data_IF_417759494826
#
_entry.id   IF_417759494826
#
_cell.length_a   1.000
_cell.length_b   1.000
_cell.length_c   1.000
_cell.angle_alpha   90.00
_cell.angle_beta   90.00
_cell.angle_gamma   90.00
#
_symmetry.space_group_name_H-M   'P 1'
#
loop_
_entity.id
_entity.type
_entity.pdbx_description
1 polymer ?
#
# COMPACT_ATOMS: atom_id res chain seq x y z
N UNK A 1 16.67 3.77 1.06
CA UNK A 1 17.30 2.18 1.06
C UNK A 1 16.45 1.08 1.48
N UNK A 2 16.00 -0.45 0.69
CA UNK A 2 15.36 -1.22 0.65
C UNK A 2 15.64 -2.19 2.12
N UNK A 3 14.18 -2.12 3.45
CA UNK A 3 14.67 -3.01 4.35
C UNK A 3 15.50 -4.37 3.93
N UNK A 4 16.20 -4.80 4.72
CA UNK A 4 16.06 -6.81 4.38
C UNK A 4 15.13 -7.18 5.79
N UNK A 5 14.86 -6.75 6.73
CA UNK A 5 13.87 -6.92 7.75
C UNK A 5 12.68 -5.98 8.39
N UNK A 6 11.56 -6.87 8.61
CA UNK A 6 11.02 -4.94 9.12
C UNK A 6 10.25 -6.14 10.57
N UNK A 7 9.79 -5.43 11.61
CA UNK A 7 8.99 -6.29 12.34
C UNK A 7 7.42 -5.20 12.32
N UNK A 8 6.53 -6.49 11.62
CA UNK A 8 5.23 -6.44 11.23
C UNK A 8 4.20 -6.84 11.76
N UNK A 9 4.35 -6.68 13.40
CA UNK A 9 3.32 -7.81 14.31
C UNK A 9 1.55 -7.42 14.04
N UNK A 10 1.43 -6.31 13.64
CA UNK A 10 -0.03 -5.70 14.19
C UNK A 10 -0.67 -6.07 12.73
N UNK A 11 -0.06 -6.03 11.61
CA UNK A 11 -0.74 -6.37 10.13
C UNK A 11 -0.57 -7.99 10.11
N UNK A 12 0.63 -9.10 10.52
CA UNK A 12 0.50 -10.27 10.62
C UNK A 12 -0.20 -10.94 11.39
N UNK A 13 -0.61 -10.02 12.69
CA UNK A 13 -1.68 -10.85 13.48
C UNK A 13 -3.31 -10.73 13.20
N UNK A 14 -3.15 -9.72 12.23
CA UNK A 14 -4.60 -9.90 11.63
C UNK A 14 -4.42 -10.27 10.23
N UNK A 15 -3.59 -10.59 9.67
CA UNK A 15 -3.61 -11.26 8.53
C UNK A 15 -4.04 -13.03 8.92
N UNK A 16 -3.49 -13.28 10.08
CA UNK A 16 -3.54 -14.74 10.16
C UNK A 16 -4.97 -14.51 10.60
N UNK A 17 -5.32 -13.55 11.58
CA UNK A 17 -6.41 -14.07 12.14
C UNK A 17 -7.74 -13.71 10.72
N UNK A 18 -7.64 -12.99 10.33
CA UNK A 18 -8.29 -13.20 9.11
C UNK A 18 -8.66 -14.21 7.82
N UNK A 19 -7.15 -15.17 7.93
CA UNK A 19 -7.25 -16.03 7.33
C UNK A 19 -7.88 -17.49 7.84
N UNK A 20 -8.08 -17.25 9.15
CA UNK A 20 -8.25 -18.11 10.26
C UNK A 20 -7.09 -20.00 10.29
N UNK A 21 -6.39 -19.85 9.58
CA UNK A 21 -5.13 -20.91 9.76
C UNK A 21 -4.47 -20.91 11.11
N UNK A 22 -3.97 -21.78 11.57
CA UNK A 22 -3.00 -22.13 12.78
C UNK A 22 -1.67 -21.53 12.47
N UNK A 23 -0.55 -20.94 12.99
CA UNK A 23 0.32 -20.74 13.40
C UNK A 23 1.08 -22.05 12.81
N UNK A 24 0.62 -23.28 13.25
CA UNK A 24 1.34 -24.03 12.90
C UNK A 24 1.31 -24.97 11.29
N UNK A 25 0.01 -24.53 10.79
CA UNK A 25 -0.03 -24.79 9.33
C UNK A 25 0.04 -24.01 8.52
N UNK A 26 0.34 -22.34 8.81
CA UNK A 26 1.02 -21.58 7.86
C UNK A 26 2.82 -21.66 8.28
N UNK A 27 3.44 -21.83 9.13
CA UNK A 27 5.14 -21.90 9.46
C UNK A 27 4.99 -23.48 8.55
N UNK A 28 4.31 -24.37 7.87
CA UNK A 28 4.49 -25.57 7.24
C UNK A 28 3.92 -25.01 5.82
N UNK A 29 3.27 -24.09 5.64
CA UNK A 29 3.08 -23.99 4.03
C UNK A 29 4.37 -23.25 3.49
N UNK A 30 4.34 -22.03 4.56
CA UNK A 30 5.84 -21.10 3.89
C UNK A 30 7.00 -21.90 4.02
N UNK A 31 7.06 -23.17 4.89
CA UNK A 31 8.39 -23.70 5.06
C UNK A 31 9.41 -22.97 6.00
N UNK A 32 9.30 -22.42 7.11
CA UNK A 32 9.11 -22.18 8.32
C UNK A 32 9.19 -22.76 9.87
N UNK A 33 9.72 -22.61 10.54
CA UNK A 33 9.79 -22.68 11.69
C UNK A 33 8.44 -22.09 12.51
N UNK A 34 7.50 -23.18 13.50
CA UNK A 34 6.07 -22.59 14.45
C UNK A 34 7.16 -21.52 15.20
N UNK A 35 8.15 -21.70 16.19
CA UNK A 35 8.63 -20.96 16.33
C UNK A 35 8.90 -19.56 16.24
N UNK A 36 9.13 -19.21 14.58
CA UNK A 36 10.04 -18.40 13.95
C UNK A 36 8.43 -17.45 13.91
N UNK A 37 7.04 -18.16 13.40
CA UNK A 37 5.79 -17.66 13.69
C UNK A 37 5.37 -16.68 15.09
N UNK A 38 5.56 -17.45 15.97
CA UNK A 38 5.64 -17.08 17.70
C UNK A 38 6.47 -15.76 17.63
N UNK A 39 7.68 -15.68 17.42
CA UNK A 39 8.38 -14.70 17.38
C UNK A 39 8.05 -13.29 16.51
N UNK A 40 7.57 -13.49 15.24
CA UNK A 40 7.21 -12.13 14.65
C UNK A 40 5.62 -11.80 15.42
N UNK A 41 5.04 -12.85 15.85
CA UNK A 41 3.75 -12.17 16.54
C UNK A 41 3.39 -12.17 17.90
N UNK A 42 4.82 -12.83 18.74
CA UNK A 42 4.62 -12.23 20.07
C UNK A 42 4.77 -10.28 20.58
N UNK A 43 4.34 -10.23 21.42
CA UNK A 43 3.94 -8.93 21.95
C UNK A 43 5.09 -8.22 22.44
N UNK A 44 6.01 -9.84 23.41
CA UNK A 44 7.26 -8.95 24.04
C UNK A 44 8.48 -9.46 23.06
N UNK A 45 9.17 -8.97 23.17
CA UNK A 45 10.95 -9.19 21.83
C UNK A 45 10.17 -9.36 20.58
N UNK A 46 9.05 -8.70 20.10
CA UNK A 46 8.82 -9.41 18.12
C UNK A 46 10.14 -9.04 17.52
N UNK A 47 10.57 -10.43 16.96
CA UNK A 47 11.32 -10.32 16.03
C UNK A 47 11.18 -10.02 14.71
N UNK A 48 12.04 -9.53 14.05
CA UNK A 48 11.78 -9.26 12.76
C UNK A 48 11.46 -9.85 11.13
N UNK A 49 10.53 -9.91 10.64
CA UNK A 49 10.48 -10.68 9.43
C UNK A 49 11.27 -10.47 8.29
N UNK A 50 11.85 -11.26 7.40
CA UNK A 50 13.04 -11.29 6.19
C UNK A 50 12.41 -10.90 5.38
N UNK A 51 12.38 -10.01 4.03
CA UNK A 51 11.90 -9.85 3.10
C UNK A 51 11.39 -11.08 1.98
N UNK A 52 12.16 -12.11 2.04
CA UNK A 52 11.70 -13.28 1.88
C UNK A 52 10.41 -14.30 2.32
N UNK A 53 10.84 -14.37 3.92
CA UNK A 53 9.55 -14.77 4.19
C UNK A 53 8.11 -13.65 4.76
N UNK A 54 8.38 -12.30 4.63
CA UNK A 54 7.47 -11.78 3.92
C UNK A 54 6.54 -11.84 2.76
N UNK A 55 7.66 -12.14 1.89
CA UNK A 55 7.15 -12.28 0.23
C UNK A 55 6.19 -14.11 0.54
N UNK A 56 6.85 -14.72 1.13
CA UNK A 56 6.22 -16.18 1.44
C UNK A 56 4.83 -16.24 2.22
N UNK A 57 4.93 -15.08 2.85
CA UNK A 57 3.63 -14.80 3.60
C UNK A 57 2.93 -13.86 3.02
N UNK A 58 2.41 -12.77 2.22
CA UNK A 58 1.62 -12.43 1.02
C UNK A 58 1.19 -13.57 -0.38
N UNK A 59 2.28 -14.06 -0.28
CA UNK A 59 2.00 -15.44 -1.39
C UNK A 59 0.81 -16.44 -0.91
N UNK A 60 0.81 -16.78 0.58
CA UNK A 60 0.30 -17.34 1.63
C UNK A 60 -1.16 -16.77 1.95
N UNK A 61 -1.31 -15.47 2.05
CA UNK A 61 -2.19 -14.91 2.60
C UNK A 61 -3.14 -14.20 1.39
N UNK A 62 -2.97 -14.18 0.49
CA UNK A 62 -2.91 -13.32 -0.69
C UNK A 62 -4.19 -12.21 -0.14
N UNK A 63 -3.69 -11.40 0.90
CA UNK A 63 -4.62 -10.40 1.41
C UNK A 63 -4.01 -9.01 1.42
N UNK A 64 -4.38 -8.42 0.29
CA UNK A 64 -4.56 -6.86 -0.21
C UNK A 64 -3.99 -5.96 0.80
N UNK A 65 -4.37 -5.82 2.16
CA UNK A 65 -4.11 -4.67 3.12
C UNK A 65 -2.74 -5.31 3.25
N UNK A 66 -2.63 -6.18 3.89
CA UNK A 66 -0.80 -7.07 4.15
C UNK A 66 -0.25 -6.94 3.37
N UNK A 67 -0.44 -7.62 1.77
CA UNK A 67 0.39 -7.08 1.01
C UNK A 67 1.28 -5.28 0.94
N UNK A 68 0.25 -4.52 0.60
CA UNK A 68 0.72 -3.37 1.14
C UNK A 68 1.04 -2.56 2.11
N UNK A 69 0.86 -3.37 3.17
CA UNK A 69 1.97 -3.10 4.15
C UNK A 69 3.47 -3.67 4.08
N UNK A 70 3.71 -4.72 3.84
CA UNK A 70 4.84 -5.36 3.05
C UNK A 70 5.58 -4.23 2.50
N UNK A 71 5.02 -3.81 1.25
CA UNK A 71 5.65 -2.84 0.51
C UNK A 71 5.91 -1.92 1.57
N UNK A 72 5.16 -1.13 2.22
CA UNK A 72 5.32 -0.15 2.88
C UNK A 72 6.71 -0.23 3.61
N UNK A 73 6.78 -1.48 4.50
CA UNK A 73 8.06 -1.48 5.48
C UNK A 73 9.54 -1.53 4.92
N UNK A 74 9.10 -2.51 4.08
CA UNK A 74 10.52 -2.84 2.94
C UNK A 74 11.00 -1.81 1.96
N UNK A 75 10.00 -1.35 1.88
CA UNK A 75 10.26 -0.03 0.01
C UNK A 75 9.86 1.36 0.55
N UNK A 76 9.49 1.97 1.59
CA UNK A 76 9.18 2.85 2.20
C UNK A 76 7.62 3.47 1.46
N UNK A 77 6.94 2.82 0.48
CA UNK A 77 6.01 3.24 -0.50
C UNK A 77 4.59 3.51 0.25
N UNK A 78 3.56 3.91 0.35
CA UNK A 78 2.22 4.47 0.90
C UNK A 78 1.72 2.94 1.15
N UNK A 79 0.82 2.24 1.74
CA UNK A 79 -0.45 1.65 2.64
C UNK A 79 -1.53 2.01 2.70
N UNK A 80 -2.65 1.18 2.23
CA UNK A 80 -3.92 1.81 2.86
C UNK A 80 -4.21 2.04 3.84
N UNK A 81 -4.90 3.45 3.69
CA UNK A 81 -5.49 3.56 5.92
C UNK A 81 -6.07 2.35 6.45
N UNK A 82 -5.43 2.96 7.71
CA UNK A 82 -5.84 1.22 8.87
C UNK A 82 -6.09 2.42 10.14
N UNK A 83 -6.17 3.88 9.92
CA UNK A 83 -7.11 4.62 11.21
C UNK A 83 -8.10 4.74 11.00
N UNK A 84 -8.86 4.93 12.59
CA UNK A 84 -10.39 5.11 12.50
C UNK A 84 -11.08 5.82 12.69
N UNK A 85 -10.42 7.27 11.86
CA UNK A 85 -11.09 8.56 11.29
C UNK A 85 -12.41 7.99 10.03
N UNK A 86 -11.86 7.47 9.56
CA UNK A 86 -13.19 8.07 8.08
C UNK A 86 -13.26 6.30 7.81
N UNK A 87 -14.64 6.03 7.57
CA UNK A 87 -15.10 4.88 7.11
C UNK A 87 -14.66 4.14 5.87
N UNK A 88 -14.17 2.50 6.01
CA UNK A 88 -13.81 2.07 4.72
C UNK A 88 -14.60 1.35 4.24
N UNK A 89 -15.69 1.72 3.94
CA UNK A 89 -16.71 1.34 3.20
C UNK A 89 -16.75 1.95 1.84
N UNK A 90 -16.29 0.89 0.68
CA UNK A 90 -16.53 1.74 -0.74
C UNK A 90 -16.87 2.86 -1.08
N UNK A 91 -18.14 3.51 0.10
CA UNK A 91 -19.15 4.28 -0.75
C UNK A 91 -18.72 5.65 0.24
N UNK A 92 -17.56 5.31 1.14
CA UNK A 92 -17.18 6.58 1.58
C UNK A 92 -16.23 7.07 1.68
N UNK A 93 -15.24 5.16 0.81
CA UNK A 93 -14.03 5.92 0.31
C UNK A 93 -13.72 6.68 -1.16
N UNK A 94 -15.03 6.36 -2.26
CA UNK A 94 -15.09 6.71 -2.78
C UNK A 94 -15.38 8.93 -2.83
N UNK A 95 -15.93 8.78 -1.92
CA UNK A 95 -16.81 10.24 -1.39
C UNK A 95 -15.50 10.97 -1.01
N UNK A 96 -14.98 10.29 -0.46
CA UNK A 96 -13.40 10.78 0.18
C UNK A 96 -12.43 11.20 -0.94
N UNK A 97 -12.46 10.35 -2.30
CA UNK A 97 -11.25 10.11 -3.52
C UNK A 97 -11.84 11.85 -3.86
N UNK A 98 -13.16 11.66 -4.58
CA UNK A 98 -13.26 13.19 -4.80
C UNK A 98 -13.70 14.37 -4.34
N UNK A 99 -13.23 14.05 -2.85
CA UNK A 99 -12.78 15.39 -2.36
C UNK A 99 -11.49 15.33 -2.24
N UNK A 100 -10.35 14.43 -2.05
CA UNK A 100 -9.14 14.73 -2.35
C UNK A 100 -8.74 15.13 -3.78
N UNK A 101 -9.37 14.22 -4.61
CA UNK A 101 -9.12 14.93 -6.21
C UNK A 101 -9.51 16.62 -6.18
N UNK A 102 -10.58 16.97 -5.57
CA UNK A 102 -10.88 18.62 -5.70
C UNK A 102 -9.85 19.44 -5.01
N UNK A 103 -9.10 18.42 -3.85
CA UNK A 103 -8.57 19.15 -3.43
C UNK A 103 -6.61 19.67 -4.25
N UNK A 104 -6.90 18.47 -5.13
CA UNK A 104 -5.73 18.43 -6.11
C UNK A 104 -6.27 19.31 -7.05
N UNK A 105 -7.26 19.56 -7.61
CA UNK A 105 -7.38 20.32 -8.91
C UNK A 105 -7.34 21.93 -8.21
N UNK A 106 -7.69 21.91 -6.97
CA UNK A 106 -7.66 23.69 -6.51
C UNK A 106 -6.02 23.85 -6.61
N UNK A 107 -5.51 22.72 -6.18
CA UNK A 107 -3.96 22.96 -5.76
C UNK A 107 -2.75 22.99 -6.94
N UNK A 108 -3.66 22.42 -8.08
CA UNK A 108 -2.85 22.64 -9.31
C UNK A 108 -3.10 23.71 -10.28
N UNK A 109 -4.25 24.51 -9.93
CA UNK A 109 -4.71 26.23 -10.50
C UNK A 109 -3.40 27.26 -10.08
N UNK A 110 -2.88 26.75 -8.33
CA UNK A 110 -1.91 27.42 -7.70
C UNK A 110 -0.69 27.49 -8.62
N UNK A 111 -0.33 26.05 -8.87
CA UNK A 111 1.10 25.95 -9.25
C UNK A 111 1.03 25.74 -10.85
N UNK A 112 0.27 25.67 -11.93
CA UNK A 112 0.48 25.85 -12.73
C UNK A 112 1.32 27.04 -13.50
N UNK A 113 1.23 27.66 -13.14
CA UNK A 113 2.68 28.73 -13.64
C UNK A 113 4.06 28.30 -13.71
N UNK A 114 3.52 28.06 -11.82
CA UNK A 114 5.15 27.08 -11.38
C UNK A 114 6.00 26.65 -12.60
N UNK A 115 5.20 25.48 -12.46
CA UNK A 115 5.59 24.11 -13.92
C UNK A 115 5.44 24.60 -15.09
N UNK A 116 5.51 25.85 -15.64
CA UNK A 116 5.66 26.42 -16.95
C UNK A 116 7.01 26.83 -16.03
N UNK A 117 8.09 27.20 -15.70
CA UNK A 117 8.95 27.46 -15.58
C UNK A 117 10.54 26.51 -15.63
N UNK A 118 11.14 26.84 -16.45
CA UNK A 118 12.40 25.59 -16.49
C UNK A 118 13.25 25.68 -15.37
N UNK A 119 13.50 24.38 -14.69
CA UNK A 119 13.65 23.90 -13.81
C UNK A 119 15.02 25.06 -12.85
N UNK A 120 15.87 25.47 -13.66
CA UNK A 120 16.77 26.52 -13.23
C UNK A 120 16.10 27.65 -13.05
N UNK A 121 15.25 28.42 -12.69
CA UNK A 121 14.79 29.35 -12.25
C UNK A 121 13.51 29.01 -11.44
N UNK A 122 13.21 27.76 -11.12
CA UNK A 122 12.71 27.81 -10.00
C UNK A 122 13.38 28.04 -8.33
N UNK A 123 12.79 28.64 -7.85
CA UNK A 123 12.93 29.43 -6.35
C UNK A 123 13.02 28.77 -5.46
N UNK A 124 13.24 28.67 -4.38
CA UNK A 124 12.69 28.00 -2.75
C UNK A 124 11.39 27.43 -2.79
N UNK A 125 10.47 28.56 -3.13
CA UNK A 125 9.28 28.84 -2.77
C UNK A 125 8.25 27.71 -3.94
N UNK A 126 8.98 27.91 -5.22
CA UNK A 126 8.36 27.14 -6.28
C UNK A 126 8.62 25.87 -5.73
N UNK A 127 9.68 25.54 -5.26
CA UNK A 127 9.82 23.92 -4.84
C UNK A 127 8.58 23.31 -3.94
N UNK A 128 8.41 24.18 -2.92
CA UNK A 128 7.94 23.88 -2.04
C UNK A 128 6.59 23.78 -2.79
N UNK A 129 5.78 24.65 -3.16
CA UNK A 129 4.55 24.57 -3.57
C UNK A 129 4.53 23.66 -4.93
N UNK A 130 5.55 23.00 -5.35
CA UNK A 130 5.39 21.32 -6.26
C UNK A 130 5.66 20.34 -5.36
N UNK A 131 6.43 20.69 -4.31
CA UNK A 131 6.51 19.39 -3.47
C UNK A 131 4.93 19.26 -2.52
N UNK A 132 4.29 20.75 -2.28
CA UNK A 132 2.78 20.32 -1.62
C UNK A 132 1.64 19.91 -2.79
N UNK A 133 2.07 20.47 -4.02
CA UNK A 133 1.06 19.52 -4.70
C UNK A 133 1.15 18.08 -5.40
N UNK A 134 2.54 17.52 -5.18
CA UNK A 134 2.67 16.07 -4.95
C UNK A 134 2.08 15.55 -3.91
N UNK A 135 2.21 16.62 -2.83
CA UNK A 135 1.54 15.52 -1.68
C UNK A 135 -0.09 15.57 -1.89
N UNK A 136 -0.78 16.37 -2.16
CA UNK A 136 -1.76 16.22 -2.85
C UNK A 136 -2.27 14.77 -3.88
N UNK A 137 -1.46 14.84 -4.96
CA UNK A 137 -1.21 13.17 -5.40
C UNK A 137 -0.98 12.30 -4.69
N UNK A 138 -0.50 12.53 -3.94
CA UNK A 138 0.18 11.33 -2.72
C UNK A 138 -1.41 10.85 -1.88
N UNK A 139 -2.20 11.90 -1.54
CA UNK A 139 -3.27 11.95 -0.73
C UNK A 139 -4.72 10.95 -1.26
N UNK A 140 -4.22 11.39 -2.25
CA UNK A 140 -5.35 11.01 -3.88
C UNK A 140 -4.86 9.15 -4.03
N UNK A 141 -3.95 8.85 -4.39
CA UNK A 141 -3.16 7.45 -4.46
C UNK A 141 -3.90 6.46 -3.24
N UNK A 142 -3.37 7.20 -2.08
CA UNK A 142 -3.73 6.54 -0.86
C UNK A 142 -4.94 6.33 -0.45
N UNK A 143 -6.23 7.08 -1.14
CA UNK A 143 -7.43 6.83 -0.66
C UNK A 143 -7.76 5.73 -1.90
N UNK A 144 -7.30 5.79 -3.35
CA UNK A 144 -7.45 4.60 -4.07
C UNK A 144 -7.06 3.61 -3.93
N UNK A 145 -5.78 3.45 -3.46
CA UNK A 145 -5.48 2.18 -3.14
C UNK A 145 -6.08 1.77 -2.17
N UNK A 146 -6.58 2.55 -1.23
CA UNK A 146 -7.52 1.85 -0.35
C UNK A 146 -8.92 1.23 -0.46
N UNK A 147 -9.26 2.26 -1.47
CA UNK A 147 -10.65 2.12 -1.87
C UNK A 147 -10.49 0.73 -2.75
N UNK A 148 -9.41 0.46 -3.79
CA UNK A 148 -9.08 -0.96 -4.33
C UNK A 148 -8.72 -1.80 -2.92
N UNK A 149 -8.10 -1.79 -1.84
CA UNK A 149 -8.19 -2.43 -1.24
C UNK A 149 -9.63 -3.70 -0.87
N UNK A 150 -10.63 -2.40 -0.24
CA UNK A 150 -11.92 -2.64 0.65
C UNK A 150 -12.56 -3.71 -0.85
N UNK A 151 -12.63 -3.04 -2.09
CA UNK A 151 -13.22 -3.60 -3.06
C UNK A 151 -12.79 -5.10 -3.47
N UNK A 152 -11.50 -5.74 -3.28
CA UNK A 152 -10.64 -6.58 -3.45
C UNK A 152 -10.80 -7.72 -2.10
N UNK A 153 -10.90 -6.92 -0.80
CA UNK A 153 -11.49 -7.72 0.06
C UNK A 153 -13.23 -8.07 0.09
N UNK A 154 -14.03 -7.36 -0.25
CA UNK A 154 -15.39 -7.42 -0.94
C UNK A 154 -15.56 -8.84 -1.74
N UNK A 155 -14.35 -9.09 -2.95
CA UNK A 155 -14.72 -9.84 -3.91
C UNK A 155 -13.49 -11.37 -3.22
N UNK A 156 -13.08 -11.11 -2.12
CA UNK A 156 -11.87 -12.09 -1.85
C UNK A 156 -11.10 -12.55 -2.77
N UNK A 157 -10.58 -11.53 -3.27
CA UNK A 157 -8.79 -11.22 -4.24
C UNK A 157 -8.23 -10.39 -3.69
N UNK A 158 -7.10 -10.86 -4.70
CA UNK A 158 -5.69 -10.16 -3.76
C UNK A 158 -5.33 -9.07 -4.87
N UNK A 159 -4.81 -7.93 -4.44
CA UNK A 159 -5.01 -6.60 -5.53
C UNK A 159 -3.71 -7.59 -6.81
N UNK A 160 -3.00 -7.95 -6.52
CA UNK A 160 -1.84 -8.56 -7.50
C UNK A 160 -2.47 -9.44 -8.09
N UNK A 161 -3.68 -10.43 -8.47
CA UNK A 161 -4.27 -10.74 -9.46
C UNK A 161 -4.81 -9.53 -10.29
N UNK A 162 -5.84 -8.32 -9.58
CA UNK A 162 -6.24 -7.43 -10.59
C UNK A 162 -4.97 -6.88 -11.78
N UNK A 163 -3.79 -6.36 -10.58
CA UNK A 163 -2.83 -6.04 -11.24
C UNK A 163 -2.24 -6.44 -12.75
N UNK A 164 -1.68 -7.82 -12.45
CA UNK A 164 -1.57 -9.06 -13.41
C UNK A 164 -2.35 -8.69 -14.86
N UNK A 165 -3.77 -9.09 -14.03
CA UNK A 165 -4.77 -9.08 -15.22
C UNK A 165 -4.96 -7.90 -15.88
N UNK A 166 -4.50 -7.09 -15.40
CA UNK A 166 -4.81 -5.28 -15.97
C UNK A 166 -3.60 -4.60 -16.50
N UNK A 167 -2.15 -5.50 -16.40
CA UNK A 167 -1.18 -4.46 -17.30
C UNK A 167 -1.14 -5.72 -18.49
N UNK A 168 -1.77 -6.61 -18.83
CA UNK A 168 -1.89 -7.41 -20.33
C UNK A 168 -2.41 -6.27 -21.10
N UNK A 169 -3.63 -5.60 -20.54
CA UNK A 169 -4.58 -4.56 -20.95
C UNK A 169 -3.68 -3.47 -21.15
N UNK A 170 -3.09 -2.72 -20.35
CA UNK A 170 -1.97 -1.63 -20.21
C UNK A 170 -0.93 -1.72 -21.58
N UNK A 171 -0.42 -2.65 -21.67
CA UNK A 171 1.02 -3.44 -22.49
C UNK A 171 0.15 -3.44 -23.82
N UNK A 172 -1.21 -3.75 -24.19
CA UNK A 172 -1.93 -3.89 -25.32
C UNK A 172 -2.54 -2.07 -25.75
N UNK A 173 -2.35 -1.07 -24.96
CA UNK A 173 -2.69 0.08 -25.06
C UNK A 173 -1.65 1.23 -24.83
N UNK A 174 -0.83 0.57 -25.34
CA UNK A 174 0.86 0.99 -24.99
C UNK A 174 1.41 1.98 -23.67
N UNK A 175 0.30 1.87 -22.96
CA UNK A 175 0.89 2.49 -21.66
C UNK A 175 1.95 2.00 -20.82
N UNK A 176 2.14 0.89 -20.52
CA UNK A 176 3.15 -0.02 -20.37
C UNK A 176 4.06 -1.04 -21.28
N UNK A 177 5.59 -1.08 -21.09
CA UNK A 177 6.22 -2.11 -22.12
C UNK A 177 5.70 -3.72 -21.35
N UNK A 178 5.70 -4.48 -22.42
CA UNK A 178 5.94 -5.89 -21.95
C UNK A 178 7.28 -6.49 -22.14
#
# INVERSE_FOLDING_TARGET
MAKQSAVMRKSLTEAIRKNGATKKEIARDIKVSQQSLSDWTTQLNTKPVTLENAQALTDYFRDTDFTLQVIHEFFGLFKSIDGDVYRRDPSSLDKLQMIESDERKQKKQEVEKILLKQVNYLTVDDRQQIIAYAYEFLDEIMVEVTLISALCEMLGIDIRKLSEQRLSYWIAQGYMKG
#
